data_IF_064962287033
#
_entry.id   IF_064962287033
#
_cell.length_a   1.000
_cell.length_b   1.000
_cell.length_c   1.000
_cell.angle_alpha   90.00
_cell.angle_beta   90.00
_cell.angle_gamma   90.00
#
_symmetry.space_group_name_H-M   'P 1'
#
loop_
_entity.id
_entity.type
_entity.pdbx_description
1 polymer ?
#
# COMPACT_ATOMS: atom_id res chain seq x y z
N UNK A 1 -24.14 -9.08 2.59
CA UNK A 1 -24.15 -7.55 3.17
C UNK A 1 -22.71 -7.06 2.57
N UNK A 2 -22.64 -5.82 2.06
CA UNK A 2 -21.94 -4.47 2.01
C UNK A 2 -22.24 -3.10 2.14
N UNK A 3 -20.89 -2.79 2.26
CA UNK A 3 -21.03 -1.79 2.80
C UNK A 3 -20.35 -0.24 2.00
N UNK A 4 -20.96 1.36 2.46
CA UNK A 4 -20.43 2.10 1.71
C UNK A 4 -19.77 3.54 2.47
N UNK A 5 -18.87 3.92 2.41
CA UNK A 5 -18.70 5.38 3.52
C UNK A 5 -18.89 6.29 3.00
N UNK A 6 -19.54 7.37 3.61
CA UNK A 6 -19.72 9.01 3.13
C UNK A 6 -18.93 9.52 3.78
N UNK A 7 -17.92 10.35 3.68
CA UNK A 7 -16.90 11.10 4.07
C UNK A 7 -17.27 12.40 4.33
N UNK A 8 -18.31 13.31 4.88
CA UNK A 8 -18.31 14.25 5.06
C UNK A 8 -18.02 15.65 5.42
N UNK A 9 -17.75 16.70 5.34
CA UNK A 9 -16.69 17.95 5.28
C UNK A 9 -16.31 18.52 3.75
N UNK A 10 -15.97 20.09 3.78
CA UNK A 10 -16.26 20.53 2.78
C UNK A 10 -14.33 20.52 2.73
N UNK A 11 -13.65 20.75 3.79
CA UNK A 11 -12.08 20.67 3.92
C UNK A 11 -11.78 19.19 3.09
N UNK A 12 -12.19 18.81 3.05
CA UNK A 12 -11.91 17.10 2.41
C UNK A 12 -11.74 17.05 0.69
N UNK A 13 -12.74 18.21 0.34
CA UNK A 13 -13.15 18.70 -1.08
C UNK A 13 -12.20 19.66 -1.90
N UNK A 14 -11.56 20.44 -0.47
CA UNK A 14 -10.86 21.22 -0.88
C UNK A 14 -9.62 20.99 -0.84
N UNK A 15 -8.95 19.95 -0.02
CA UNK A 15 -7.66 19.62 0.01
C UNK A 15 -7.05 19.86 0.92
N UNK A 16 -7.73 20.29 2.19
CA UNK A 16 -7.06 20.97 3.11
C UNK A 16 -6.11 20.29 4.16
N UNK A 17 -6.70 18.75 3.58
CA UNK A 17 -6.33 17.53 5.34
C UNK A 17 -6.83 16.17 4.34
N UNK A 18 -5.82 15.58 4.45
CA UNK A 18 -5.64 14.23 3.47
C UNK A 18 -7.13 13.26 4.72
N UNK A 19 -7.92 12.98 3.81
CA UNK A 19 -9.01 11.80 4.33
C UNK A 19 -8.30 10.33 5.07
N UNK A 20 -7.74 10.49 5.59
CA UNK A 20 -7.11 9.46 6.83
C UNK A 20 -8.18 8.54 7.47
N UNK A 21 -9.18 9.01 7.57
CA UNK A 21 -10.83 8.34 7.96
C UNK A 21 -11.41 7.25 7.12
N UNK A 22 -11.16 7.55 5.89
CA UNK A 22 -11.44 6.88 5.27
C UNK A 22 -10.60 5.16 4.99
N UNK A 23 -9.61 5.36 5.30
CA UNK A 23 -8.59 4.46 5.32
C UNK A 23 -8.65 3.43 6.76
N UNK A 24 -9.00 4.33 7.46
CA UNK A 24 -9.47 3.60 8.87
C UNK A 24 -10.63 2.68 8.53
N UNK A 25 -11.54 2.91 8.19
CA UNK A 25 -13.04 2.52 8.03
C UNK A 25 -12.44 1.05 6.82
N UNK A 26 -11.50 1.51 5.65
CA UNK A 26 -11.48 0.38 4.65
C UNK A 26 -10.51 -0.43 5.04
N UNK A 27 -10.35 -0.36 6.39
CA UNK A 27 -8.94 -1.41 7.00
C UNK A 27 -9.96 -2.31 8.16
N UNK A 28 -10.75 -1.66 8.92
CA UNK A 28 -11.40 -2.03 9.97
C UNK A 28 -12.79 -3.22 9.27
N UNK A 29 -13.30 -2.73 8.41
CA UNK A 29 -14.62 -3.25 7.61
C UNK A 29 -13.85 -4.40 6.65
N UNK A 30 -12.68 -4.59 6.09
CA UNK A 30 -11.73 -5.49 5.57
C UNK A 30 -11.40 -6.20 6.78
N UNK A 31 -10.66 -6.32 7.85
CA UNK A 31 -10.58 -7.46 8.87
C UNK A 31 -11.84 -7.96 9.40
N UNK A 32 -12.68 -7.06 9.53
CA UNK A 32 -13.82 -8.30 9.66
C UNK A 32 -15.05 -9.16 8.46
N UNK A 33 -14.13 -9.17 7.53
CA UNK A 33 -14.63 -9.61 5.93
C UNK A 33 -16.19 -8.55 5.22
N UNK A 34 -16.09 -7.39 5.87
CA UNK A 34 -17.37 -6.83 4.92
C UNK A 34 -16.72 -6.28 4.02
N UNK A 35 -17.35 -6.25 2.92
CA UNK A 35 -16.89 -5.83 1.68
C UNK A 35 -17.58 -3.89 1.29
N UNK A 36 -16.39 -3.49 1.09
CA UNK A 36 -16.50 -1.93 0.66
C UNK A 36 -16.52 -1.37 -0.76
N UNK A 37 -17.50 -1.94 -1.32
CA UNK A 37 -17.38 -1.18 -2.67
C UNK A 37 -17.89 0.28 -3.35
N UNK A 38 -18.22 1.48 -2.47
CA UNK A 38 -17.85 2.72 -2.41
C UNK A 38 -17.77 3.67 -1.49
N UNK A 39 -16.83 4.46 -1.94
CA UNK A 39 -16.13 5.86 -1.12
C UNK A 39 -16.76 7.32 -1.86
N UNK A 40 -18.06 7.55 -1.25
CA UNK A 40 -18.33 8.67 -1.47
C UNK A 40 -17.78 10.15 -0.50
N UNK A 41 -17.00 11.31 -1.02
CA UNK A 41 -16.70 12.42 -0.29
C UNK A 41 -18.02 13.58 -0.32
N UNK A 42 -18.43 14.40 0.42
CA UNK A 42 -19.62 15.22 0.09
C UNK A 42 -19.44 16.77 0.90
N UNK A 43 -19.44 17.76 0.66
CA UNK A 43 -19.46 18.86 1.68
C UNK A 43 -20.39 19.06 2.45
N UNK A 44 -20.07 19.79 3.32
CA UNK A 44 -21.48 20.30 4.28
C UNK A 44 -22.51 21.28 3.85
N UNK A 45 -23.21 20.27 2.79
CA UNK A 45 -25.26 20.70 2.56
C UNK A 45 -25.87 19.84 2.60
N UNK A 46 -26.83 20.12 3.35
CA UNK A 46 -27.75 19.31 3.42
C UNK A 46 -28.48 18.05 2.45
N UNK A 47 -28.72 19.04 1.32
CA UNK A 47 -29.24 18.50 -0.02
C UNK A 47 -28.46 17.41 -0.61
N UNK A 48 -27.00 18.25 -0.57
CA UNK A 48 -26.45 16.77 -1.61
C UNK A 48 -25.73 15.48 -0.58
N UNK A 49 -25.62 16.17 0.79
CA UNK A 49 -25.55 14.41 1.76
C UNK A 49 -26.96 14.16 1.44
N UNK A 50 -27.97 14.43 1.96
CA UNK A 50 -29.05 13.40 1.33
C UNK A 50 -29.26 12.89 -0.11
N UNK A 51 -29.08 13.37 -1.14
CA UNK A 51 -29.08 12.85 -2.59
C UNK A 51 -27.96 11.77 -2.27
N UNK A 52 -26.60 11.92 -1.74
CA UNK A 52 -25.21 10.89 -1.99
C UNK A 52 -25.96 9.65 -1.00
N UNK A 53 -26.70 10.03 0.25
CA UNK A 53 -27.29 8.67 1.21
C UNK A 53 -28.21 8.32 0.65
N UNK A 54 -29.05 8.65 -0.45
CA UNK A 54 -30.72 7.69 -0.62
C UNK A 54 -29.96 6.82 -2.17
N UNK A 55 -28.75 7.76 -2.97
CA UNK A 55 -27.89 6.74 -3.85
C UNK A 55 -27.01 5.10 -2.57
N UNK A 56 -26.83 5.77 -1.58
CA UNK A 56 -25.45 4.83 -0.85
C UNK A 56 -26.93 3.79 -0.58
N UNK A 57 -27.87 4.23 0.04
CA UNK A 57 -29.00 3.26 0.75
C UNK A 57 -29.83 2.44 -0.67
N UNK A 58 -29.68 3.04 -1.93
CA UNK A 58 -29.87 2.22 -2.88
C UNK A 58 -29.84 0.97 -3.66
N UNK A 59 -28.02 1.03 -3.25
CA UNK A 59 -26.62 0.23 -3.66
C UNK A 59 -26.24 -0.87 -2.97
N UNK A 60 -26.01 -0.36 -1.33
CA UNK A 60 -25.41 -0.58 -0.47
C UNK A 60 -26.24 -0.77 1.14
N UNK A 61 -25.95 -2.15 2.04
CA UNK A 61 -26.97 -2.87 2.99
C UNK A 61 -26.63 -1.70 3.97
N UNK A 62 -25.22 -1.11 4.03
CA UNK A 62 -24.49 -0.36 5.65
C UNK A 62 -24.43 0.47 4.77
N UNK A 63 -24.50 1.86 5.25
CA UNK A 63 -23.74 3.46 4.80
C UNK A 63 -23.13 3.87 6.09
N UNK A 64 -21.83 4.23 6.61
CA UNK A 64 -21.00 4.56 7.58
C UNK A 64 -20.63 5.95 6.75
N UNK A 65 -21.49 7.14 7.86
CA UNK A 65 -21.06 8.40 7.12
C UNK A 65 -19.91 9.00 8.81
N UNK A 66 -19.22 10.04 7.93
CA UNK A 66 -18.07 10.33 8.98
C UNK A 66 -18.09 11.78 8.84
N UNK A 67 -18.63 12.70 10.00
CA UNK A 67 -18.16 14.00 9.56
C UNK A 67 -19.99 14.93 10.05
N UNK A 68 -20.04 16.32 10.02
CA UNK A 68 -21.04 16.71 10.29
C UNK A 68 -22.21 16.67 11.18
N UNK A 69 -21.89 15.93 12.28
CA UNK A 69 -22.11 15.99 13.58
C UNK A 69 -21.93 16.38 15.00
N UNK A 70 -21.30 17.94 14.77
CA UNK A 70 -21.34 18.59 15.63
C UNK A 70 -22.04 19.49 16.11
N UNK A 71 -21.97 20.69 16.62
CA UNK A 71 -22.84 21.49 17.07
C UNK A 71 -22.43 22.85 16.49
N UNK A 72 -21.86 22.81 15.11
CA UNK A 72 -21.99 24.37 14.10
C UNK A 72 -22.95 24.66 13.04
N UNK A 73 -23.71 25.16 13.05
CA UNK A 73 -24.40 25.63 11.87
C UNK A 73 -24.38 24.57 10.77
N UNK A 74 -22.97 24.45 10.42
CA UNK A 74 -22.55 23.42 9.07
C UNK A 74 -23.02 21.74 9.50
N UNK A 75 -22.71 21.78 10.72
CA UNK A 75 -23.14 20.29 11.23
C UNK A 75 -24.90 19.19 10.77
N UNK A 76 -24.45 19.57 9.42
CA UNK A 76 -26.09 19.20 8.89
C UNK A 76 -26.72 17.77 9.01
N UNK A 77 -25.51 16.68 9.20
CA UNK A 77 -25.27 15.57 8.65
C UNK A 77 -26.67 14.54 9.27
N UNK A 78 -27.19 15.37 10.85
CA UNK A 78 -27.91 14.24 11.34
C UNK A 78 -29.62 14.91 10.64
N UNK A 79 -29.78 15.74 10.12
CA UNK A 79 -30.89 16.20 8.91
C UNK A 79 -30.98 15.56 7.56
N UNK A 80 -29.77 15.32 7.02
CA UNK A 80 -29.64 14.81 6.21
C UNK A 80 -29.85 13.52 6.23
N UNK A 81 -29.90 12.76 7.32
CA UNK A 81 -29.66 11.21 7.71
C UNK A 81 -31.75 10.87 8.10
N UNK A 82 -32.22 12.19 8.47
CA UNK A 82 -33.26 11.92 8.89
C UNK A 82 -33.64 11.67 7.33
N UNK A 83 -33.44 13.12 6.80
CA UNK A 83 -34.50 12.57 5.43
C UNK A 83 -34.18 11.99 4.11
N UNK A 84 -33.04 10.98 4.29
CA UNK A 84 -32.69 9.67 3.29
C UNK A 84 -33.15 8.67 3.86
N UNK A 85 -32.97 8.74 5.24
CA UNK A 85 -34.27 7.51 6.19
C UNK A 85 -35.61 7.37 6.11
N UNK A 86 -36.33 8.64 5.32
CA UNK A 86 -37.66 9.35 5.82
C UNK A 86 -38.15 8.95 6.88
N UNK A 87 -37.51 9.42 7.79
CA UNK A 87 -37.31 9.99 9.38
C UNK A 87 -37.43 11.31 9.48
N UNK A 88 -38.42 11.69 10.62
CA UNK A 88 -38.44 13.06 11.53
C UNK A 88 -36.80 12.80 12.25
N UNK A 89 -36.29 14.36 12.15
CA UNK A 89 -35.34 14.55 13.28
C UNK A 89 -35.95 14.99 14.89
N UNK A 90 -35.85 14.22 15.65
CA UNK A 90 -36.89 14.18 17.04
C UNK A 90 -35.54 15.13 17.87
N UNK A 91 -35.82 15.99 19.14
CA UNK A 91 -34.96 16.09 19.82
C UNK A 91 -35.25 15.30 21.06
N UNK A 92 -33.88 14.83 21.72
CA UNK A 92 -33.28 13.78 22.76
C UNK A 92 -33.33 14.14 24.35
N UNK A 93 -34.04 14.67 25.22
CA UNK A 93 -33.79 15.16 26.82
C UNK A 93 -32.28 14.58 26.87
N UNK A 94 -32.71 13.12 26.71
CA UNK A 94 -31.86 12.25 27.38
C UNK A 94 -30.31 12.38 26.93
N UNK A 95 -30.54 11.95 25.58
CA UNK A 95 -29.22 12.88 24.96
C UNK A 95 -28.56 13.83 25.32
N UNK A 96 -29.40 15.30 25.78
CA UNK A 96 -29.21 16.77 26.40
C UNK A 96 -28.01 16.78 27.48
N UNK A 97 -29.21 15.46 28.46
CA UNK A 97 -28.70 15.16 29.69
C UNK A 97 -26.99 14.52 29.36
N UNK A 98 -26.58 13.60 28.39
CA UNK A 98 -25.49 12.97 28.69
C UNK A 98 -24.60 14.19 28.16
N UNK A 99 -24.27 14.69 26.92
CA UNK A 99 -24.14 15.64 26.80
C UNK A 99 -23.57 16.57 27.69
N UNK A 100 -24.50 17.27 28.34
CA UNK A 100 -24.22 17.80 29.49
C UNK A 100 -23.29 17.04 30.49
N UNK A 101 -23.55 15.87 31.10
CA UNK A 101 -22.76 15.13 31.83
C UNK A 101 -21.45 15.37 31.11
N UNK A 102 -20.99 14.66 29.75
CA UNK A 102 -19.75 15.10 29.70
C UNK A 102 -19.09 16.42 29.79
N UNK A 103 -19.27 17.60 29.09
CA UNK A 103 -19.23 19.01 29.36
C UNK A 103 -18.80 19.15 30.87
N UNK A 104 -19.62 18.67 31.75
CA UNK A 104 -19.34 18.67 33.26
C UNK A 104 -17.76 18.08 33.53
N UNK A 105 -18.02 16.04 33.06
CA UNK A 105 -16.36 15.69 33.49
C UNK A 105 -15.37 16.47 32.98
N UNK A 106 -15.40 17.66 31.97
CA UNK A 106 -14.83 17.97 31.35
C UNK A 106 -14.39 19.39 32.06
N UNK A 107 -15.04 19.57 33.47
CA UNK A 107 -15.17 20.94 34.30
C UNK A 107 -15.71 22.16 33.38
N UNK A 108 -16.76 21.86 32.65
CA UNK A 108 -16.94 22.86 31.74
C UNK A 108 -18.12 23.08 31.73
N UNK A 109 -19.02 24.22 31.32
CA UNK A 109 -20.24 23.93 31.04
C UNK A 109 -21.12 24.13 29.81
N UNK A 110 -22.14 23.08 29.40
CA UNK A 110 -22.14 23.08 28.11
C UNK A 110 -22.86 24.26 27.64
N UNK A 111 -22.83 25.01 26.19
CA UNK A 111 -22.55 25.96 25.81
C UNK A 111 -24.39 25.85 25.09
N UNK A 112 -25.26 26.75 24.37
CA UNK A 112 -26.66 26.58 24.38
C UNK A 112 -26.58 26.06 22.65
N UNK A 113 -25.79 26.00 21.95
CA UNK A 113 -25.10 25.41 20.49
C UNK A 113 -25.37 23.83 20.46
N UNK A 114 -24.54 23.48 22.01
CA UNK A 114 -24.45 22.31 21.59
C UNK A 114 -25.59 21.11 22.25
N UNK A 115 -27.09 21.65 22.45
CA UNK A 115 -28.23 20.89 22.61
C UNK A 115 -28.75 20.60 20.81
N UNK A 116 -28.14 21.10 19.74
CA UNK A 116 -28.38 20.98 18.40
C UNK A 116 -28.09 19.36 18.19
N UNK A 117 -26.81 18.59 19.02
CA UNK A 117 -26.40 17.55 19.34
C UNK A 117 -27.39 16.48 19.65
N UNK A 118 -28.42 17.15 20.38
CA UNK A 118 -29.35 16.21 20.83
C UNK A 118 -30.11 15.90 20.02
N UNK A 119 -30.50 16.28 19.16
CA UNK A 119 -31.49 16.12 17.86
C UNK A 119 -30.68 14.68 17.37
N UNK A 120 -31.74 13.50 17.02
CA UNK A 120 -31.42 12.55 16.31
C UNK A 120 -32.57 12.09 14.99
N UNK A 121 -32.59 11.30 14.26
CA UNK A 121 -33.16 10.42 13.25
C UNK A 121 -34.62 9.72 14.61
N UNK A 122 -35.94 9.66 14.68
CA UNK A 122 -36.50 8.97 14.74
C UNK A 122 -36.54 7.59 15.11
N UNK A 123 -36.35 6.81 15.83
CA UNK A 123 -36.57 5.76 16.17
C UNK A 123 -35.38 5.16 15.52
N UNK A 124 -34.29 6.33 15.54
CA UNK A 124 -32.30 5.70 15.62
C UNK A 124 -31.87 5.49 16.97
N UNK A 125 -31.01 4.52 17.18
CA UNK A 125 -30.25 3.61 18.12
C UNK A 125 -29.14 4.47 18.46
N UNK A 126 -29.34 5.29 19.78
CA UNK A 126 -27.94 6.44 19.60
C UNK A 126 -26.72 4.99 20.61
N UNK A 127 -25.78 5.53 20.23
CA UNK A 127 -24.35 4.88 19.94
C UNK A 127 -23.85 5.62 20.65
N UNK A 128 -23.02 5.27 22.89
CA UNK A 128 -22.46 5.88 23.34
C UNK A 128 -20.75 6.03 23.28
N UNK A 129 -20.77 7.62 22.76
CA UNK A 129 -19.36 8.16 22.46
C UNK A 129 -18.89 8.56 23.77
N UNK A 130 -18.20 8.01 24.68
CA UNK A 130 -17.00 7.97 26.26
C UNK A 130 -15.74 9.14 25.90
N UNK A 131 -15.74 9.33 24.55
CA UNK A 131 -14.37 9.97 23.78
C UNK A 131 -14.93 11.24 23.52
N UNK A 132 -15.69 11.96 23.25
CA UNK A 132 -16.83 12.85 22.88
C UNK A 132 -17.39 13.47 23.00
N UNK A 133 -18.12 14.40 22.51
CA UNK A 133 -19.30 15.17 22.57
C UNK A 133 -20.78 14.78 21.68
N UNK A 134 -20.58 14.54 20.66
CA UNK A 134 -21.57 14.40 19.53
C UNK A 134 -21.89 12.98 20.24
N UNK A 135 -23.21 12.56 20.46
CA UNK A 135 -23.69 11.70 20.00
C UNK A 135 -23.86 10.61 18.57
N UNK A 136 -23.65 9.35 18.88
CA UNK A 136 -23.57 8.80 17.29
C UNK A 136 -25.17 7.89 17.19
N UNK A 137 -24.84 7.29 16.14
CA UNK A 137 -26.02 6.61 16.21
C UNK A 137 -26.71 6.03 14.60
N UNK A 138 -27.42 4.79 15.26
CA UNK A 138 -27.59 3.70 13.69
C UNK A 138 -29.28 4.30 13.56
N UNK A 139 -29.35 4.52 12.51
CA UNK A 139 -30.96 4.67 11.66
C UNK A 139 -31.30 4.11 10.63
N UNK A 140 -32.06 2.76 10.38
CA UNK A 140 -32.82 2.42 10.09
C UNK A 140 -33.39 3.24 8.72
N UNK A 141 -33.35 2.42 7.75
CA UNK A 141 -34.70 3.54 6.67
C UNK A 141 -35.72 3.19 6.98
N UNK A 142 -36.82 3.77 6.63
CA UNK A 142 -37.76 2.89 6.94
C UNK A 142 -39.03 2.25 5.66
N UNK A 143 -38.17 2.20 4.40
CA UNK A 143 -38.50 1.81 3.37
C UNK A 143 -37.39 0.57 3.09
N UNK A 144 -37.10 -0.51 4.46
CA UNK A 144 -36.23 -1.37 4.46
C UNK A 144 -34.80 -1.45 3.24
N UNK A 145 -34.55 0.00 3.02
CA UNK A 145 -32.92 -0.71 1.75
C UNK A 145 -31.83 -0.41 3.04
N UNK A 146 -31.75 -0.23 3.88
CA UNK A 146 -30.24 -0.70 4.76
C UNK A 146 -30.45 0.64 5.89
N UNK A 147 -29.13 0.43 6.48
CA UNK A 147 -29.07 1.39 7.34
C UNK A 147 -27.54 2.79 7.62
N UNK A 148 -27.99 3.27 8.00
CA UNK A 148 -26.98 4.20 8.71
C UNK A 148 -25.92 4.38 9.41
N UNK A 149 -25.02 4.59 9.75
CA UNK A 149 -24.73 4.61 11.01
C UNK A 149 -23.60 5.95 10.66
N UNK A 150 -23.93 6.63 12.04
CA UNK A 150 -23.51 7.75 11.78
C UNK A 150 -22.04 8.41 12.66
N UNK A 151 -20.98 8.86 12.31
CA UNK A 151 -20.01 9.25 13.25
C UNK A 151 -18.93 10.25 13.24
N UNK A 152 -18.42 10.72 14.52
CA UNK A 152 -17.69 11.96 14.35
C UNK A 152 -16.81 12.01 13.34
N UNK A 153 -15.93 13.09 13.03
CA UNK A 153 -14.91 13.35 12.13
C UNK A 153 -13.78 13.33 12.55
N UNK A 154 -13.73 13.50 14.02
CA UNK A 154 -12.45 13.57 14.74
C UNK A 154 -11.85 12.30 14.82
N UNK A 155 -10.80 12.24 14.31
CA UNK A 155 -9.92 10.44 14.77
C UNK A 155 -10.02 9.67 15.54
N UNK A 156 -9.43 10.44 16.50
CA UNK A 156 -9.74 9.79 17.50
C UNK A 156 -10.71 8.97 18.29
N UNK A 157 -12.06 9.98 18.35
CA UNK A 157 -13.42 9.93 18.26
C UNK A 157 -13.96 8.50 17.64
N UNK A 158 -13.52 8.73 16.48
CA UNK A 158 -13.83 7.31 15.42
C UNK A 158 -13.40 6.64 15.49
N UNK A 159 -12.06 6.00 15.40
CA UNK A 159 -11.09 5.24 16.08
C UNK A 159 -12.05 3.89 17.31
N UNK A 160 -12.17 4.95 18.17
CA UNK A 160 -12.97 4.32 19.42
C UNK A 160 -14.24 4.06 18.82
N UNK A 161 -15.04 4.68 18.51
CA UNK A 161 -15.96 4.35 18.21
C UNK A 161 -16.49 2.77 17.31
N UNK A 162 -15.54 2.91 15.94
CA UNK A 162 -15.74 2.49 14.97
C UNK A 162 -15.47 0.78 15.85
N UNK A 163 -13.95 0.66 16.15
CA UNK A 163 -13.74 -0.54 17.04
C UNK A 163 -14.44 -1.08 18.10
N UNK A 164 -15.19 -0.15 19.17
CA UNK A 164 -15.65 -0.58 20.13
C UNK A 164 -17.51 -0.48 20.34
N UNK A 165 -18.05 0.06 19.15
CA UNK A 165 -19.16 0.17 18.62
C UNK A 165 -19.42 -0.36 17.57
N UNK A 166 -19.15 0.06 16.62
CA UNK A 166 -19.88 -0.25 14.94
C UNK A 166 -19.13 -1.72 14.55
N UNK A 167 -17.92 -1.96 15.05
CA UNK A 167 -17.04 -3.70 14.28
C UNK A 167 -17.99 -4.36 15.35
N UNK A 168 -18.50 -4.61 16.41
CA UNK A 168 -19.37 -5.40 17.52
C UNK A 168 -20.23 -5.61 16.12
N UNK A 169 -21.03 -4.26 15.99
CA UNK A 169 -22.21 -4.27 15.78
C UNK A 169 -22.30 -5.27 14.08
N UNK A 170 -21.57 -4.65 13.20
CA UNK A 170 -21.47 -5.27 12.31
C UNK A 170 -21.39 -6.58 12.26
N UNK A 171 -20.38 -7.56 12.95
CA UNK A 171 -20.17 -8.79 12.77
C UNK A 171 -21.42 -9.20 13.71
N UNK A 172 -22.22 -8.62 14.26
CA UNK A 172 -23.40 -9.14 15.14
C UNK A 172 -24.46 -9.52 13.82
N UNK A 173 -24.74 -8.60 12.61
CA UNK A 173 -25.51 -7.67 11.87
C UNK A 173 -24.95 -8.96 10.75
N UNK A 174 -23.90 -9.33 10.48
CA UNK A 174 -23.57 -10.41 9.31
C UNK A 174 -23.47 -11.91 9.79
N UNK A 175 -24.29 -11.87 11.17
CA UNK A 175 -23.95 -13.24 11.59
C UNK A 175 -22.86 -13.96 12.03
N UNK A 176 -21.67 -13.83 12.21
CA UNK A 176 -20.60 -13.94 12.64
C UNK A 176 -18.94 -12.91 11.88
N UNK A 177 -18.18 -12.66 12.36
CA UNK A 177 -17.23 -12.43 11.37
C UNK A 177 -16.54 -13.40 10.56
N UNK A 178 -16.41 -12.78 9.24
CA UNK A 178 -15.27 -13.80 8.34
C UNK A 178 -13.59 -13.02 8.09
N UNK A 179 -13.28 -13.83 8.06
CA UNK A 179 -11.15 -13.22 7.70
C UNK A 179 -11.94 -13.04 6.74
N UNK A 180 -10.45 -12.47 6.54
CA UNK A 180 -10.14 -11.60 5.11
C UNK A 180 -8.47 -11.94 4.94
N UNK A 181 -8.07 -12.67 4.82
CA UNK A 181 -6.47 -13.57 4.38
C UNK A 181 -6.19 -12.69 3.11
N UNK A 182 -5.03 -11.87 3.01
CA UNK A 182 -4.00 -11.70 1.93
C UNK A 182 -2.83 -11.93 2.29
N UNK A 183 -2.37 -12.73 0.79
CA UNK A 183 -0.79 -12.81 0.98
C UNK A 183 -0.20 -12.09 -0.59
N UNK A 184 1.08 -11.24 0.06
CA UNK A 184 1.78 -10.39 -0.80
C UNK A 184 2.74 -11.52 -1.09
N UNK A 185 2.73 -11.78 -2.57
CA UNK A 185 3.77 -11.98 -3.34
C UNK A 185 4.79 -10.83 -3.98
N UNK A 186 6.33 -10.99 -3.69
CA UNK A 186 6.91 -9.66 -3.94
C UNK A 186 7.43 -10.03 -4.99
N UNK A 187 7.33 -9.33 -6.39
CA UNK A 187 8.00 -9.69 -7.50
C UNK A 187 9.17 -8.46 -7.69
N UNK A 188 10.33 -8.28 -8.41
CA UNK A 188 11.18 -7.56 -8.54
C UNK A 188 11.46 -7.77 -9.92
N UNK A 189 12.07 -6.70 -10.64
CA UNK A 189 12.67 -6.88 -11.92
C UNK A 189 12.16 -6.80 -13.09
N UNK A 190 10.00 -6.84 -12.74
CA UNK A 190 9.36 -7.35 -13.61
C UNK A 190 8.13 -6.13 -13.92
N UNK A 191 7.85 -5.80 -14.53
CA UNK A 191 6.60 -4.48 -15.13
C UNK A 191 5.22 -5.56 -14.37
N UNK A 192 4.13 -4.24 -14.37
CA UNK A 192 2.75 -4.84 -14.18
C UNK A 192 2.43 -5.18 -15.63
N UNK A 193 2.12 -4.34 -16.99
CA UNK A 193 1.84 -5.45 -17.56
C UNK A 193 2.56 -6.95 -17.99
N UNK A 194 3.66 -7.23 -17.73
CA UNK A 194 4.07 -8.57 -17.75
C UNK A 194 3.69 -9.52 -16.79
N UNK A 195 3.81 -9.15 -15.53
CA UNK A 195 2.69 -9.91 -14.41
C UNK A 195 1.57 -10.42 -15.07
N UNK A 196 0.61 -9.31 -15.11
CA UNK A 196 -0.77 -9.16 -15.64
C UNK A 196 -0.82 -10.31 -16.67
N UNK A 197 0.32 -9.98 -18.06
CA UNK A 197 0.10 -11.13 -19.63
C UNK A 197 0.27 -12.57 -18.86
N UNK A 198 0.91 -12.95 -17.85
CA UNK A 198 1.59 -14.22 -17.14
C UNK A 198 0.36 -14.54 -16.00
N UNK A 199 -0.08 -13.99 -15.17
CA UNK A 199 -1.05 -14.65 -14.49
C UNK A 199 -2.21 -14.21 -14.61
N UNK A 200 -2.92 -12.81 -16.02
CA UNK A 200 -4.08 -12.68 -15.92
C UNK A 200 -5.32 -13.29 -15.92
N UNK A 201 -5.14 -14.13 -16.59
CA UNK A 201 -6.10 -15.39 -16.32
C UNK A 201 -7.14 -15.79 -15.38
N UNK A 202 -5.34 -15.71 -14.10
CA UNK A 202 -6.25 -15.86 -12.86
C UNK A 202 -6.82 -15.00 -11.82
N UNK A 203 -6.47 -13.79 -12.66
CA UNK A 203 -7.07 -13.17 -12.02
C UNK A 203 -8.93 -12.44 -11.89
N UNK A 204 -9.05 -13.47 -13.19
CA UNK A 204 -10.72 -13.39 -13.27
C UNK A 204 -11.75 -14.06 -12.03
N UNK A 205 -10.72 -15.04 -10.96
CA UNK A 205 -11.42 -15.64 -9.99
C UNK A 205 -12.14 -14.52 -8.88
N UNK A 206 -13.19 -15.08 -8.05
CA UNK A 206 -14.22 -14.36 -7.58
C UNK A 206 -13.36 -14.70 -5.65
N UNK A 207 -12.78 -15.50 -5.66
CA UNK A 207 -12.58 -15.80 -4.11
C UNK A 207 -11.66 -17.39 -4.36
N UNK A 208 -10.09 -17.17 -4.05
CA UNK A 208 -9.24 -15.94 -3.75
C UNK A 208 -9.39 -14.75 -5.02
N UNK A 209 -9.27 -13.74 -4.56
CA UNK A 209 -9.20 -12.70 -5.81
C UNK A 209 -7.61 -12.24 -6.06
N UNK A 210 -7.03 -12.15 -7.01
CA UNK A 210 -5.57 -11.27 -7.27
C UNK A 210 -5.90 -9.86 -7.46
N UNK A 211 -4.95 -9.35 -7.05
CA UNK A 211 -4.36 -7.76 -7.45
C UNK A 211 -3.21 -7.68 -7.63
N UNK A 212 -2.82 -6.27 -8.60
CA UNK A 212 -1.62 -5.82 -8.94
C UNK A 212 -1.17 -4.74 -8.13
N UNK A 213 -0.38 -4.48 -7.37
CA UNK A 213 0.57 -2.92 -7.18
C UNK A 213 1.96 -2.63 -7.81
N UNK A 214 2.24 -1.90 -8.67
CA UNK A 214 3.40 -1.77 -8.57
C UNK A 214 4.03 -0.59 -8.01
N UNK A 215 5.55 -0.66 -8.17
CA UNK A 215 6.16 -0.10 -7.49
C UNK A 215 7.29 0.36 -8.08
N UNK A 216 8.41 1.02 -8.03
CA UNK A 216 9.73 1.22 -8.79
C UNK A 216 10.48 0.00 -9.09
N UNK A 217 10.51 -0.91 -9.85
CA UNK A 217 11.09 -2.19 -10.30
C UNK A 217 10.64 -2.91 -9.58
N UNK A 218 9.61 -3.01 -9.04
CA UNK A 218 8.48 -3.98 -8.48
C UNK A 218 7.25 -4.43 -9.08
N UNK A 219 6.49 -5.03 -8.23
CA UNK A 219 5.06 -5.92 -8.55
C UNK A 219 4.84 -6.56 -7.52
N UNK A 220 3.85 -6.06 -6.79
CA UNK A 220 3.43 -7.14 -6.19
C UNK A 220 2.03 -7.57 -5.93
N UNK A 221 2.01 -9.16 -5.87
CA UNK A 221 0.79 -9.57 -6.13
C UNK A 221 0.27 -10.28 -5.49
N UNK A 222 -0.88 -9.53 -5.27
CA UNK A 222 -2.13 -9.25 -4.04
C UNK A 222 -2.96 -10.75 -4.16
N UNK A 223 -3.19 -12.01 -3.31
CA UNK A 223 -4.19 -12.87 -3.46
C UNK A 223 -4.75 -12.79 -1.95
N UNK A 224 -6.12 -12.17 -1.97
CA UNK A 224 -6.56 -12.16 -1.07
C UNK A 224 -8.39 -13.25 -1.14
N UNK A 225 -8.20 -14.01 0.08
CA UNK A 225 -9.05 -14.77 0.44
C UNK A 225 -10.18 -14.18 1.67
N UNK A 226 -11.31 -14.48 1.33
CA UNK A 226 -12.40 -14.61 2.59
C UNK A 226 -13.07 -15.94 2.81
N UNK A 227 -12.93 -15.84 4.31
CA UNK A 227 -13.32 -17.47 4.54
C UNK A 227 -13.72 -17.25 5.79
N UNK A 228 -14.54 -18.28 6.63
CA UNK A 228 -15.25 -17.81 8.16
C UNK A 228 -13.91 -18.44 9.03
N UNK A 229 -12.74 -18.88 8.67
CA UNK A 229 -11.70 -19.24 9.74
C UNK A 229 -10.20 -18.64 8.67
N UNK A 230 -9.54 -18.29 9.27
CA UNK A 230 -7.56 -17.87 8.83
C UNK A 230 -7.46 -19.41 7.81
N UNK A 231 -7.60 -20.58 8.79
CA UNK A 231 -6.77 -21.99 8.15
C UNK A 231 -8.04 -22.27 6.60
N UNK A 232 -9.01 -21.92 6.57
CA UNK A 232 -10.05 -22.17 5.65
C UNK A 232 -9.40 -20.89 4.35
N UNK A 233 -9.07 -20.07 4.74
CA UNK A 233 -8.60 -18.81 3.85
C UNK A 233 -6.83 -19.11 3.41
N UNK A 234 -6.35 -19.66 4.11
CA UNK A 234 -4.95 -20.24 3.90
C UNK A 234 -5.43 -21.54 2.70
N UNK A 235 -6.05 -22.60 2.97
CA UNK A 235 -6.45 -23.22 2.09
C UNK A 235 -6.75 -22.65 0.56
N UNK A 236 -8.06 -22.00 0.56
CA UNK A 236 -8.13 -21.46 -0.17
C UNK A 236 -6.73 -20.42 -1.21
N UNK A 237 -6.06 -20.05 -0.45
CA UNK A 237 -5.08 -18.76 -0.86
C UNK A 237 -4.23 -20.23 -1.82
N UNK A 238 -3.35 -21.23 -0.69
CA UNK A 238 -2.06 -22.19 -1.24
C UNK A 238 -2.11 -22.53 -2.50
N UNK A 239 -3.32 -22.94 -3.44
CA UNK A 239 -2.93 -23.80 -4.81
C UNK A 239 -3.12 -22.43 -5.54
N UNK A 240 -3.70 -21.06 -5.52
CA UNK A 240 -3.42 -20.19 -6.28
C UNK A 240 -1.60 -19.48 -5.93
N UNK A 241 -1.53 -19.44 -5.02
CA UNK A 241 -0.16 -19.06 -4.94
C UNK A 241 0.93 -19.87 -5.27
N UNK A 242 0.78 -21.37 -5.17
CA UNK A 242 1.34 -22.33 -6.15
C UNK A 242 1.72 -21.93 -7.39
N UNK A 243 0.35 -21.52 -7.97
CA UNK A 243 0.31 -21.54 -9.32
C UNK A 243 1.09 -20.18 -10.05
N UNK A 244 0.54 -18.91 -9.27
CA UNK A 244 1.56 -17.44 -9.00
C UNK A 244 3.05 -18.29 -9.42
N UNK A 245 3.40 -18.51 -8.54
CA UNK A 245 4.74 -19.06 -8.46
C UNK A 245 5.43 -19.47 -9.47
N UNK A 246 4.68 -20.77 -9.81
CA UNK A 246 5.08 -21.67 -10.88
C UNK A 246 5.51 -20.75 -12.34
N UNK A 247 4.80 -19.69 -12.76
CA UNK A 247 4.19 -19.31 -13.60
C UNK A 247 5.60 -17.95 -13.12
N UNK A 248 5.05 -17.26 -12.41
CA UNK A 248 6.62 -15.96 -12.40
C UNK A 248 8.04 -16.28 -12.10
N UNK A 249 7.89 -17.50 -11.20
CA UNK A 249 9.23 -18.19 -11.06
C UNK A 249 10.39 -17.55 -10.43
N UNK A 250 11.51 -16.90 -10.69
CA UNK A 250 12.35 -16.48 -10.52
C UNK A 250 11.99 -14.68 -10.27
N UNK A 251 10.87 -14.43 -10.92
CA UNK A 251 10.44 -12.91 -10.46
C UNK A 251 10.29 -13.03 -8.97
N UNK A 252 9.21 -14.01 -8.44
CA UNK A 252 8.94 -13.70 -7.13
C UNK A 252 10.33 -13.77 -6.38
N UNK A 253 10.56 -13.08 -5.32
CA UNK A 253 11.81 -12.91 -4.56
C UNK A 253 11.24 -13.04 -2.76
N UNK A 254 10.11 -12.77 -3.01
CA UNK A 254 9.96 -12.60 -1.04
C UNK A 254 8.48 -12.74 -1.13
N UNK A 255 8.09 -13.05 0.33
CA UNK A 255 6.49 -12.42 0.32
C UNK A 255 6.31 -11.30 1.79
N UNK A 256 5.05 -10.45 2.23
CA UNK A 256 4.72 -10.35 2.93
C UNK A 256 5.23 -8.84 2.79
N UNK A 257 6.18 -8.69 3.70
CA UNK A 257 7.02 -7.22 4.29
C UNK A 257 8.65 -7.47 4.09
N UNK A 258 8.87 -8.53 3.13
CA UNK A 258 9.86 -8.57 3.09
C UNK A 258 10.51 -7.75 1.75
N UNK A 259 12.01 -7.29 1.97
CA UNK A 259 11.98 -6.18 0.77
C UNK A 259 13.41 -7.47 0.45
N UNK A 260 14.06 -6.60 -1.36
CA UNK A 260 14.87 -7.07 -1.93
C UNK A 260 16.42 -6.99 -1.60
N UNK A 261 16.64 -6.13 -0.68
CA UNK A 261 18.11 -5.99 -0.21
C UNK A 261 17.50 -7.12 1.15
N UNK A 262 17.18 -7.12 2.13
CA UNK A 262 16.67 -8.21 3.27
C UNK A 262 16.97 -9.65 2.59
N UNK A 263 16.41 -9.89 1.56
CA UNK A 263 16.28 -11.53 1.35
C UNK A 263 17.64 -11.69 0.11
N UNK A 264 18.46 -10.93 0.16
CA UNK A 264 19.71 -10.85 -0.92
C UNK A 264 20.68 -10.66 0.19
N UNK A 265 20.80 -10.28 0.88
CA UNK A 265 21.31 -9.77 2.85
C UNK A 265 21.53 -11.18 2.97
N UNK A 266 20.51 -12.02 3.34
CA UNK A 266 20.12 -13.39 3.73
C UNK A 266 21.13 -14.15 2.98
N UNK A 267 20.93 -14.41 1.39
CA UNK A 267 21.60 -15.01 0.40
C UNK A 267 22.84 -15.06 0.93
N UNK A 268 22.99 -13.95 0.70
CA UNK A 268 24.63 -13.70 0.62
C UNK A 268 25.46 -14.43 1.69
N UNK A 269 24.69 -14.24 3.13
CA UNK A 269 25.01 -14.58 4.42
C UNK A 269 25.42 -15.83 4.36
N UNK A 270 24.31 -16.28 4.11
CA UNK A 270 24.19 -18.25 4.14
C UNK A 270 25.22 -18.66 3.46
N UNK A 271 25.68 -18.22 2.09
CA UNK A 271 27.03 -18.42 1.39
C UNK A 271 28.06 -18.00 1.64
N UNK A 272 28.40 -17.01 2.85
CA UNK A 272 29.50 -16.40 2.95
C UNK A 272 30.19 -15.75 1.92
N UNK A 273 29.21 -15.04 1.01
CA UNK A 273 29.47 -14.31 -0.18
C UNK A 273 29.98 -12.72 0.31
N UNK A 274 30.92 -12.00 -0.20
CA UNK A 274 31.26 -10.50 0.00
C UNK A 274 30.51 -10.06 -1.46
N UNK A 275 30.33 -8.45 -0.93
CA UNK A 275 29.70 -7.54 -2.56
C UNK A 275 30.57 -6.87 -2.03
N UNK A 276 31.31 -6.22 -3.71
CA UNK A 276 32.07 -5.37 -4.15
C UNK A 276 31.37 -4.29 -4.80
N UNK A 277 30.81 -3.06 -4.51
CA UNK A 277 30.13 -2.00 -5.43
C UNK A 277 31.18 -1.13 -6.33
N UNK A 278 30.33 -0.99 -7.86
CA UNK A 278 30.81 0.82 -7.88
C UNK A 278 29.54 0.98 -8.64
N UNK A 279 29.12 2.48 -8.16
CA UNK A 279 27.55 2.85 -8.90
C UNK A 279 28.13 4.61 -8.89
N UNK A 280 27.77 4.79 -10.47
CA UNK A 280 28.22 6.09 -11.08
C UNK A 280 26.70 6.15 -11.58
N UNK A 281 25.76 5.64 -11.37
CA UNK A 281 24.28 5.73 -11.77
C UNK A 281 23.18 5.95 -11.05
N UNK A 282 22.85 5.13 -9.93
CA UNK A 282 21.96 5.42 -8.76
C UNK A 282 22.40 6.64 -7.90
N UNK A 283 22.84 7.00 -7.99
CA UNK A 283 24.02 8.08 -6.35
C UNK A 283 24.04 6.82 -5.21
N UNK A 284 24.13 5.86 -5.40
CA UNK A 284 24.84 5.22 -3.63
C UNK A 284 23.11 4.18 -3.36
N UNK A 285 22.20 4.82 -4.31
CA UNK A 285 21.31 3.79 -3.98
C UNK A 285 21.23 2.21 -3.47
N UNK A 286 21.70 1.68 -4.24
CA UNK A 286 21.95 -0.26 -3.83
C UNK A 286 22.76 -0.38 -2.07
N UNK A 287 24.08 0.92 -2.12
CA UNK A 287 24.58 0.39 -1.01
C UNK A 287 23.82 0.96 0.43
N UNK A 288 22.98 2.04 0.30
CA UNK A 288 22.39 2.58 0.99
C UNK A 288 21.30 1.25 1.52
N UNK A 289 20.28 0.99 0.64
CA UNK A 289 18.99 0.04 0.80
C UNK A 289 19.82 -1.45 1.24
N UNK A 290 21.23 -1.37 1.13
CA UNK A 290 21.73 -2.60 1.89
C UNK A 290 22.25 -2.12 3.27
N UNK A 291 22.23 -1.28 3.58
CA UNK A 291 22.83 -0.61 4.74
C UNK A 291 21.29 -0.40 5.51
N UNK A 292 20.50 -0.17 5.15
CA UNK A 292 19.19 0.21 6.09
C UNK A 292 18.64 -0.77 6.39
N UNK A 293 19.24 -2.29 5.19
CA UNK A 293 18.41 -3.65 5.61
C UNK A 293 19.36 -4.15 6.53
N UNK A 294 20.40 -3.50 6.92
CA UNK A 294 21.43 -4.29 8.24
C UNK A 294 22.04 -5.20 7.68
N UNK A 295 22.80 -4.83 6.63
CA UNK A 295 23.64 -5.68 5.84
C UNK A 295 25.53 -5.03 5.27
N UNK A 296 25.44 -3.81 5.97
CA UNK A 296 26.33 -3.28 5.79
C UNK A 296 28.13 -3.72 5.62
N UNK A 297 28.20 -4.92 6.54
CA UNK A 297 28.73 -5.42 6.38
C UNK A 297 29.46 -6.50 5.76
N UNK A 298 28.61 -6.52 4.56
CA UNK A 298 28.36 -7.69 3.13
C UNK A 298 29.71 -6.39 1.94
N UNK A 299 29.30 -5.51 2.37
CA UNK A 299 29.93 -4.96 1.41
C UNK A 299 31.54 -4.06 1.88
N UNK A 300 32.60 -4.75 1.53
CA UNK A 300 33.24 -5.03 1.21
C UNK A 300 34.79 -3.66 0.70
N UNK A 301 33.51 -3.13 -0.27
CA UNK A 301 34.52 -2.50 -1.29
C UNK A 301 33.37 -1.73 -2.11
N UNK A 302 33.24 -0.21 -1.70
CA UNK A 302 32.07 0.84 -1.95
C UNK A 302 32.87 2.10 -2.88
N UNK A 303 32.61 2.08 -3.99
CA UNK A 303 33.38 3.03 -4.83
C UNK A 303 31.77 3.81 -5.43
N UNK A 304 31.33 4.94 -4.64
CA UNK A 304 30.42 5.97 -5.24
C UNK A 304 30.62 7.00 -5.83
N UNK A 305 30.65 7.12 -7.15
CA UNK A 305 30.91 8.54 -7.57
C UNK A 305 30.38 8.77 -8.95
N UNK A 306 29.56 9.77 -8.98
CA UNK A 306 29.05 10.39 -10.27
C UNK A 306 29.78 10.64 -11.22
N UNK A 307 31.10 10.39 -11.29
CA UNK A 307 32.07 10.83 -12.45
C UNK A 307 33.15 9.31 -12.94
N UNK A 308 32.45 8.86 -13.79
CA UNK A 308 32.77 8.02 -14.50
C UNK A 308 33.89 8.05 -14.77
N UNK A 309 34.39 8.53 -15.05
CA UNK A 309 36.41 8.53 -15.72
C UNK A 309 36.70 8.62 -14.20
N UNK A 310 36.46 9.26 -13.20
CA UNK A 310 37.23 9.13 -11.86
C UNK A 310 37.36 7.58 -11.41
N UNK A 311 35.77 6.67 -11.82
CA UNK A 311 35.88 5.57 -11.29
C UNK A 311 37.10 4.78 -12.06
N UNK A 312 36.66 4.33 -13.83
CA UNK A 312 38.06 3.84 -14.30
C UNK A 312 39.01 4.52 -14.27
N UNK A 313 39.75 5.42 -14.05
CA UNK A 313 41.43 5.49 -13.62
C UNK A 313 41.32 4.77 -12.72
N UNK A 314 41.04 4.90 -11.35
CA UNK A 314 40.82 4.59 -10.33
C UNK A 314 41.06 2.76 -10.48
N UNK A 315 40.18 1.86 -11.36
CA UNK A 315 40.45 0.99 -11.84
C UNK A 315 41.67 0.51 -12.92
N UNK A 316 42.26 1.47 -13.19
CA UNK A 316 43.35 1.07 -14.46
C UNK A 316 43.20 1.18 -15.70
N UNK A 317 41.83 1.34 -15.90
CA UNK A 317 41.01 1.42 -17.17
C UNK A 317 41.17 2.40 -18.25
N UNK A 318 41.30 2.50 -19.27
CA UNK A 318 41.14 3.38 -20.37
C UNK A 318 40.02 3.58 -21.07
N UNK A 319 39.68 5.06 -20.94
CA UNK A 319 38.68 5.39 -21.62
C UNK A 319 38.98 5.98 -22.58
N UNK A 320 38.35 5.82 -24.06
CA UNK A 320 38.21 6.30 -25.19
C UNK A 320 36.96 6.69 -25.35
N UNK A 321 37.07 8.28 -26.19
CA UNK A 321 35.79 8.62 -26.50
C UNK A 321 35.41 8.45 -27.58
N UNK A 322 35.54 7.79 -28.62
CA UNK A 322 35.14 7.30 -29.19
C UNK A 322 34.82 5.71 -29.28
N UNK A 323 35.29 4.98 -28.66
CA UNK A 323 34.82 3.48 -28.26
C UNK A 323 33.37 3.12 -28.56
N UNK A 324 33.36 2.21 -29.34
CA UNK A 324 31.66 1.48 -29.78
C UNK A 324 30.85 0.48 -28.62
N UNK A 325 29.68 0.49 -28.31
CA UNK A 325 28.80 -0.28 -27.50
C UNK A 325 29.77 -1.11 -26.74
N UNK A 326 30.35 -2.08 -27.64
CA UNK A 326 31.07 -3.41 -27.21
C UNK A 326 32.19 -3.09 -26.22
N UNK A 327 32.93 -1.59 -26.37
CA UNK A 327 33.77 -1.27 -25.25
C UNK A 327 33.57 -0.83 -23.99
N UNK A 328 31.84 -0.11 -24.41
CA UNK A 328 31.51 0.02 -22.72
C UNK A 328 30.89 -0.93 -21.90
N UNK A 329 30.42 -2.00 -22.59
CA UNK A 329 30.32 -3.47 -22.43
C UNK A 329 31.48 -3.88 -21.52
N UNK A 330 32.41 -3.72 -22.30
CA UNK A 330 34.08 -4.23 -21.35
C UNK A 330 34.53 -3.80 -20.38
N UNK A 331 34.29 -2.49 -20.27
CA UNK A 331 34.73 -1.29 -19.48
C UNK A 331 33.84 -1.68 -18.29
N UNK A 332 32.78 -1.56 -18.02
CA UNK A 332 31.17 -1.92 -16.95
C UNK A 332 31.80 -3.21 -16.50
N UNK A 333 32.22 -3.94 -17.61
CA UNK A 333 32.44 -5.48 -16.66
C UNK A 333 34.06 -5.39 -16.06
N UNK A 334 34.82 -4.64 -16.32
CA UNK A 334 36.47 -4.64 -16.10
C UNK A 334 36.41 -3.52 -14.74
N UNK A 335 35.30 -2.57 -14.49
CA UNK A 335 34.75 -2.23 -13.22
C UNK A 335 34.08 -3.10 -12.48
N UNK A 336 33.47 -4.05 -12.62
CA UNK A 336 32.62 -5.12 -11.82
C UNK A 336 33.62 -6.08 -11.16
N UNK A 337 34.58 -6.06 -11.90
CA UNK A 337 36.04 -7.64 -11.43
C UNK A 337 37.10 -6.43 -10.74
N UNK A 338 37.12 -5.40 -10.75
CA UNK A 338 37.92 -4.47 -10.28
C UNK A 338 38.00 -4.06 -8.69
N UNK A 339 36.30 -4.15 -8.11
CA UNK A 339 35.51 -3.92 -7.28
C UNK A 339 35.39 -5.38 -6.67
N UNK A 340 35.24 -6.86 -7.34
CA UNK A 340 35.17 -7.78 -6.62
C UNK A 340 36.14 -8.26 -5.69
N UNK A 341 35.40 -8.24 -4.34
CA UNK A 341 36.35 -9.22 -3.01
C UNK A 341 36.48 -10.57 -3.62
N UNK A 342 37.71 -11.53 -3.11
CA UNK A 342 38.10 -12.53 -3.05
C UNK A 342 37.14 -13.48 -2.85
N UNK A 343 36.37 -14.66 -3.83
CA UNK A 343 35.33 -15.91 -4.00
C UNK A 343 34.28 -14.49 -3.65
N UNK A 344 33.87 -13.54 -3.72
CA UNK A 344 32.78 -12.91 -3.49
C UNK A 344 31.79 -12.40 -5.34
N UNK A 345 31.33 -11.36 -4.84
CA UNK A 345 30.29 -10.88 -5.92
C UNK A 345 31.01 -8.92 -6.31
N UNK A 346 31.50 -8.68 -7.66
CA UNK A 346 31.43 -7.49 -8.08
C UNK A 346 30.48 -6.92 -8.60
N UNK A 347 29.75 -6.10 -8.51
CA UNK A 347 28.63 -5.19 -9.33
C UNK A 347 28.92 -3.53 -9.90
N UNK A 348 29.09 -3.17 -10.70
CA UNK A 348 29.27 -1.96 -11.71
C UNK A 348 27.71 -1.93 -12.13
N UNK A 349 27.16 -0.57 -11.34
CA UNK A 349 25.72 0.28 -11.89
C UNK A 349 26.87 1.39 -12.65
N UNK A 350 27.17 1.57 -13.79
CA UNK A 350 27.65 2.25 -14.76
C UNK A 350 27.02 3.31 -16.08
N UNK A 351 27.21 4.70 -16.02
CA UNK A 351 27.09 4.99 -17.21
C UNK A 351 26.61 6.62 -16.26
N UNK A 352 25.98 7.44 -17.16
CA UNK A 352 25.36 7.76 -18.72
C UNK A 352 26.50 7.77 -19.46
N UNK A 353 27.14 6.64 -20.56
CA UNK A 353 28.30 6.41 -21.57
C UNK A 353 27.92 7.74 -22.86
N UNK A 354 29.11 8.39 -23.34
CA UNK A 354 28.74 9.40 -24.60
C UNK A 354 27.22 9.05 -25.64
N UNK A 355 26.78 7.81 -25.71
CA UNK A 355 25.61 7.44 -26.43
C UNK A 355 24.52 7.42 -25.40
N UNK A 356 24.57 7.78 -24.57
CA UNK A 356 23.34 7.73 -23.29
C UNK A 356 23.02 6.44 -22.98
N UNK A 357 23.69 5.47 -23.19
CA UNK A 357 23.79 3.68 -22.37
C UNK A 357 23.86 3.57 -21.09
N UNK A 358 24.11 2.74 -20.60
CA UNK A 358 23.95 2.57 -19.12
C UNK A 358 24.07 1.09 -19.83
N UNK A 359 24.97 0.85 -18.36
CA UNK A 359 25.71 -0.78 -17.91
C UNK A 359 25.73 -1.92 -16.34
N UNK A 360 24.74 -2.25 -16.00
CA UNK A 360 24.79 -3.34 -14.67
C UNK A 360 25.71 -4.28 -15.37
N UNK A 361 26.65 -4.47 -15.02
CA UNK A 361 27.50 -5.24 -14.85
C UNK A 361 28.37 -6.24 -13.36
N UNK A 362 28.22 -7.56 -13.50
CA UNK A 362 28.27 -8.71 -12.19
C UNK A 362 29.51 -9.34 -13.08
N UNK A 363 30.41 -9.60 -11.74
CA UNK A 363 31.05 -10.65 -11.91
C UNK A 363 31.10 -11.73 -10.56
N UNK A 364 31.10 -13.07 -10.28
CA UNK A 364 31.27 -13.84 -9.21
C UNK A 364 31.97 -14.65 -9.17
N UNK A 365 32.32 -15.44 -8.21
CA UNK A 365 32.63 -16.89 -8.37
C UNK A 365 32.54 -18.04 -9.84
N UNK A 366 33.72 -18.59 -9.75
CA UNK A 366 33.44 -19.62 -10.85
C UNK A 366 33.62 -19.24 -12.19
N UNK A 367 34.34 -17.96 -12.63
CA UNK A 367 33.73 -17.03 -13.63
C UNK A 367 32.26 -16.32 -14.13
N UNK A 368 31.55 -16.50 -12.95
CA UNK A 368 29.96 -15.67 -13.65
C UNK A 368 30.03 -14.79 -14.39
N UNK A 369 29.87 -14.11 -14.71
CA UNK A 369 29.86 -12.97 -15.68
C UNK A 369 28.62 -12.82 -16.23
N UNK A 370 28.26 -10.77 -15.67
CA UNK A 370 26.61 -11.26 -16.74
C UNK A 370 26.85 -9.56 -16.79
N UNK A 371 26.61 -8.81 -18.06
CA UNK A 371 26.33 -7.51 -18.51
C UNK A 371 24.96 -6.99 -19.04
N UNK A 372 24.27 -6.39 -18.68
CA UNK A 372 22.89 -5.58 -19.23
C UNK A 372 23.17 -4.23 -19.18
N UNK A 373 22.83 -4.17 -20.80
CA UNK A 373 22.71 -2.79 -21.34
C UNK A 373 21.62 -2.19 -21.06
N UNK A 374 21.34 -0.82 -20.86
CA UNK A 374 20.25 -0.36 -21.03
C UNK A 374 20.74 1.45 -21.34
N UNK A 375 19.57 2.05 -21.27
CA UNK A 375 19.64 3.95 -21.87
C UNK A 375 18.89 4.48 -20.77
N UNK A 376 19.91 5.79 -20.09
CA UNK A 376 18.62 6.74 -19.25
C UNK A 376 17.78 7.15 -20.00
N UNK A 377 16.38 8.01 -19.14
CA UNK A 377 15.25 8.27 -19.43
C UNK A 377 15.27 9.76 -18.90
N UNK A 378 14.75 10.94 -19.45
CA UNK A 378 14.52 11.96 -18.20
C UNK A 378 14.15 11.89 -17.17
N UNK A 379 13.42 11.00 -16.52
CA UNK A 379 12.91 10.95 -14.66
C UNK A 379 13.81 10.48 -14.38
N UNK A 380 15.18 11.02 -13.64
CA UNK A 380 16.05 10.48 -13.04
C UNK A 380 15.83 9.70 -11.84
N UNK A 381 14.72 10.01 -10.98
CA UNK A 381 14.94 9.65 -9.67
C UNK A 381 13.89 8.11 -9.91
N UNK A 382 13.32 8.27 -10.57
CA UNK A 382 12.25 6.58 -11.09
C UNK A 382 13.56 5.51 -11.95
N UNK A 383 14.08 6.12 -12.47
CA UNK A 383 15.11 5.20 -13.03
C UNK A 383 16.14 4.88 -12.61
N UNK A 384 16.68 5.78 -11.37
CA UNK A 384 17.60 5.37 -10.24
C UNK A 384 17.14 4.69 -9.23
N UNK A 385 16.19 4.16 -8.83
CA UNK A 385 15.21 3.29 -7.90
C UNK A 385 15.05 1.88 -8.87
N UNK A 386 14.83 2.26 -10.23
CA UNK A 386 14.59 0.89 -10.55
C UNK A 386 15.71 0.36 -11.40
N UNK A 387 16.85 0.79 -11.68
CA UNK A 387 18.15 0.08 -11.70
C UNK A 387 18.90 -0.27 -10.55
N UNK A 388 19.03 0.65 -9.64
CA UNK A 388 19.08 -0.24 -8.37
C UNK A 388 18.56 -1.51 -7.78
N UNK A 389 17.35 -1.43 -8.36
CA UNK A 389 16.41 -3.08 -8.06
C UNK A 389 17.02 -3.94 -8.81
N UNK A 390 16.72 -3.42 -10.26
CA UNK A 390 17.48 -4.54 -11.42
C UNK A 390 18.51 -4.57 -10.84
N UNK A 391 19.75 -4.20 -10.41
CA UNK A 391 21.11 -4.25 -9.51
C UNK A 391 20.84 -5.75 -8.41
N UNK A 392 20.20 -5.88 -7.58
CA UNK A 392 19.69 -6.14 -6.76
C UNK A 392 19.28 -7.60 -7.10
N UNK A 393 18.80 -7.51 -8.04
CA UNK A 393 17.98 -8.58 -8.59
C UNK A 393 19.06 -9.62 -9.30
N UNK A 394 19.52 -9.11 -10.22
CA UNK A 394 20.79 -9.95 -10.64
C UNK A 394 21.43 -10.31 -9.78
N UNK A 395 21.86 -10.07 -8.33
CA UNK A 395 22.66 -10.44 -7.50
C UNK A 395 21.98 -11.86 -6.86
N UNK A 396 20.79 -11.45 -7.03
CA UNK A 396 20.11 -12.36 -6.13
C UNK A 396 20.23 -13.51 -6.87
N UNK A 397 19.82 -13.73 -8.72
CA UNK A 397 19.65 -14.23 -9.65
C UNK A 397 21.27 -14.99 -9.52
N UNK A 398 21.98 -14.47 -9.39
CA UNK A 398 23.35 -15.04 -9.55
C UNK A 398 23.56 -15.81 -8.70
N UNK A 399 23.41 -15.23 -6.92
CA UNK A 399 23.63 -16.12 -6.16
C UNK A 399 22.67 -17.80 -5.99
N UNK A 400 21.88 -17.70 -7.01
CA UNK A 400 20.72 -18.56 -7.36
C UNK A 400 21.18 -19.55 -7.84
N UNK A 401 22.05 -19.00 -9.24
CA UNK A 401 21.78 -20.01 -10.28
C UNK A 401 21.26 -19.32 -11.68
N UNK A 402 20.66 -18.25 -11.13
CA UNK A 402 18.93 -18.26 -12.34
C UNK A 402 19.35 -17.05 -12.95
N UNK A 403 20.81 -17.25 -14.23
CA UNK A 403 20.93 -15.91 -14.44
C UNK A 403 19.98 -15.42 -15.95
N UNK A 404 18.86 -16.99 -16.71
CA UNK A 404 18.31 -16.58 -17.43
C UNK A 404 17.10 -16.60 -16.91
N UNK A 405 16.49 -15.22 -17.71
CA UNK A 405 14.93 -15.16 -17.34
C UNK A 405 14.21 -16.36 -18.11
N UNK A 406 12.83 -16.32 -17.26
CA UNK A 406 11.90 -17.62 -17.95
C UNK A 406 11.75 -16.94 -19.37
N UNK A 407 11.43 -17.74 -20.64
CA UNK A 407 11.39 -17.82 -21.87
C UNK A 407 10.25 -16.75 -22.16
N UNK A 408 9.41 -16.90 -20.73
CA UNK A 408 7.94 -16.30 -21.79
C UNK A 408 8.17 -14.74 -21.41
N UNK A 409 9.43 -13.99 -20.77
CA UNK A 409 9.64 -12.92 -20.44
C UNK A 409 10.37 -12.07 -21.68
N UNK A 410 10.32 -12.39 -22.30
CA UNK A 410 10.81 -12.16 -23.82
C UNK A 410 10.04 -11.22 -24.66
N UNK A 411 10.40 -10.00 -24.83
CA UNK A 411 9.70 -8.96 -25.68
C UNK A 411 8.71 -9.79 -27.17
#
# INVERSE_FOLDING_TARGET
MHAEIVMIGTELLLGEIVDTNANRFAKALCEIGLDLYYKTTVGDNETRITEVLNLALDRSDVIITSGGIGPTVDDVTRQAVANATGRKLIYSTDLEAQIAARFRSFGRKMAENNKRQAYIPEGAVPLSNPVGTAPCYLSEDIRGRGVVISLPGVPRELEYMLSKKVIPLLVERMGGARVTQIRILRTCAVGESNVDRVIGDLMTAKNPTIGLAAHAGQTDVRITAKAETEAEADTLIAPLEAEVRQRLGVAVYGVEKETVPEVIGRLLSNKNLKLGVIDTLTGGLLTRDFSDAGFSDLITANLHTIDLSAALQKAGLAFQANARDGDYSALAMGLAEYVAPPDGIGIALTGPFNDSSTFIALCGPRNMRLVKAGRTYQDADYVRSWLAIQGLDWIRRMVLGQLTSPADWKE
#
